data_IF_128156399056
#
_entry.id   IF_128156399056
#
_cell.length_a   1.000
_cell.length_b   1.000
_cell.length_c   1.000
_cell.angle_alpha   90.00
_cell.angle_beta   90.00
_cell.angle_gamma   90.00
#
_symmetry.space_group_name_H-M   'P 1'
#
loop_
_entity.id
_entity.type
_entity.pdbx_description
1 polymer ?
#
# COMPACT_ATOMS: atom_id res chain seq x y z
N UNK A 1 -14.79 7.53 7.52
CA UNK A 1 -14.73 6.28 7.45
C UNK A 1 -15.14 5.76 6.16
N UNK A 2 -14.82 3.95 5.88
CA UNK A 2 -14.90 3.68 4.92
C UNK A 2 -15.18 2.15 5.88
N UNK A 3 -16.33 1.89 6.00
CA UNK A 3 -16.58 0.33 6.56
C UNK A 3 -16.85 -0.88 5.35
N UNK A 4 -15.88 -1.70 5.84
CA UNK A 4 -16.56 -3.31 4.79
C UNK A 4 -16.87 -4.17 5.83
N UNK A 5 -18.01 -4.97 5.48
CA UNK A 5 -18.60 -6.37 6.14
C UNK A 5 -18.97 -7.38 5.76
N UNK A 6 -18.26 -8.47 5.65
CA UNK A 6 -18.54 -9.67 5.12
C UNK A 6 -18.58 -9.88 3.47
N UNK A 7 -17.57 -8.88 2.92
CA UNK A 7 -17.40 -8.64 1.35
C UNK A 7 -16.76 -9.66 0.93
N UNK A 8 -17.27 -9.89 -0.19
CA UNK A 8 -17.15 -11.01 -1.28
C UNK A 8 -17.35 -10.44 -2.33
N UNK A 9 -16.09 -10.95 -3.61
CA UNK A 9 -16.12 -10.59 -4.59
C UNK A 9 -15.39 -12.09 -5.52
N UNK A 10 -16.52 -12.17 -6.62
CA UNK A 10 -16.45 -13.49 -7.27
C UNK A 10 -16.36 -13.46 -8.67
N UNK A 11 -15.56 -13.83 -9.63
CA UNK A 11 -15.80 -13.87 -11.41
C UNK A 11 -16.04 -15.32 -11.35
N UNK A 12 -17.16 -15.83 -11.55
CA UNK A 12 -17.51 -16.91 -12.43
C UNK A 12 -17.49 -17.67 -11.23
N UNK A 13 -16.45 -18.97 -10.89
CA UNK A 13 -16.03 -19.61 -9.58
C UNK A 13 -14.51 -18.95 -9.09
N UNK A 14 -14.73 -18.06 -9.26
CA UNK A 14 -12.99 -17.74 -8.97
C UNK A 14 -13.12 -16.59 -7.98
N UNK A 15 -12.85 -16.88 -6.33
CA UNK A 15 -13.16 -16.18 -5.48
C UNK A 15 -12.08 -14.95 -5.63
N UNK A 16 -12.14 -13.90 -5.60
CA UNK A 16 -11.19 -12.44 -5.46
C UNK A 16 -11.08 -11.43 -4.41
N UNK A 17 -12.15 -11.62 -3.79
CA UNK A 17 -12.04 -10.90 -2.36
C UNK A 17 -13.03 -11.19 -1.56
N UNK A 18 -12.39 -11.41 -0.57
CA UNK A 18 -12.84 -11.98 0.94
C UNK A 18 -12.67 -11.56 2.18
N UNK A 19 -13.17 -10.63 2.57
CA UNK A 19 -13.05 -9.78 3.64
C UNK A 19 -14.10 -9.63 4.30
N UNK A 20 -13.73 -10.38 5.85
CA UNK A 20 -14.87 -10.25 6.55
C UNK A 20 -15.22 -9.15 7.46
N UNK A 21 -13.87 -8.10 7.51
CA UNK A 21 -14.33 -7.07 8.30
C UNK A 21 -13.04 -6.02 8.00
N UNK A 22 -13.18 -4.63 7.68
CA UNK A 22 -12.39 -3.96 7.59
C UNK A 22 -12.92 -2.45 7.57
N UNK A 23 -12.60 -1.41 8.59
CA UNK A 23 -12.26 -0.32 8.49
C UNK A 23 -10.97 0.70 8.27
N UNK A 24 -11.64 1.68 7.21
CA UNK A 24 -10.14 2.45 6.68
C UNK A 24 -10.62 4.17 6.94
N UNK A 25 -9.87 4.84 7.65
CA UNK A 25 -9.90 5.97 8.13
C UNK A 25 -9.94 6.88 6.60
N UNK A 26 -10.82 8.14 6.47
CA UNK A 26 -10.93 8.47 5.52
C UNK A 26 -10.06 10.09 5.73
N UNK A 27 -9.87 10.37 6.52
CA UNK A 27 -8.54 11.69 6.86
C UNK A 27 -7.18 11.49 7.25
N UNK A 28 -7.17 10.13 7.61
CA UNK A 28 -5.44 9.97 7.66
C UNK A 28 -4.92 9.16 5.86
N UNK A 29 -3.63 8.88 5.90
CA UNK A 29 -2.76 8.21 4.70
C UNK A 29 -2.84 6.73 5.21
N UNK A 30 -3.64 5.61 4.64
CA UNK A 30 -3.69 4.61 5.08
C UNK A 30 -3.02 3.80 3.61
N UNK A 31 -1.48 3.01 3.51
CA UNK A 31 -1.20 2.27 2.86
C UNK A 31 -2.03 0.91 2.47
N UNK A 32 -2.05 -0.06 1.43
CA UNK A 32 -2.84 -0.76 1.18
C UNK A 32 -2.01 -2.03 0.16
N UNK A 33 -1.14 -2.71 1.00
CA UNK A 33 0.20 -3.59 0.27
C UNK A 33 -0.15 -4.37 0.07
N UNK A 34 0.65 -5.43 -0.67
CA UNK A 34 -0.01 -7.18 -1.01
C UNK A 34 1.28 -7.24 -2.47
N UNK A 35 0.86 -8.24 -2.61
CA UNK A 35 1.58 -8.92 -4.12
C UNK A 35 1.03 -8.46 -5.21
N UNK A 36 1.16 -8.32 -6.36
CA UNK A 36 0.36 -7.98 -7.78
C UNK A 36 -0.10 -9.36 -7.62
N UNK A 37 -1.88 -9.42 -7.94
CA UNK A 37 -3.10 -10.25 -8.09
C UNK A 37 -3.31 -10.56 -6.78
N UNK A 38 -3.02 -9.59 -5.37
CA UNK A 38 -3.78 -9.86 -4.01
C UNK A 38 -5.18 -9.62 -4.33
N UNK A 39 -5.38 -8.05 -5.11
CA UNK A 39 -6.88 -7.69 -5.23
C UNK A 39 -6.81 -6.19 -4.74
N UNK A 40 -5.37 -5.86 -4.86
CA UNK A 40 -5.27 -4.15 -4.40
C UNK A 40 -6.88 -3.06 -4.91
N UNK A 41 -6.00 -3.57 -6.14
CA UNK A 41 -6.93 -2.29 -7.36
C UNK A 41 -8.75 -2.80 -7.34
N UNK A 42 -8.82 -3.90 -7.60
CA UNK A 42 -10.61 -4.62 -6.97
C UNK A 42 -11.09 -4.14 -5.98
N UNK A 43 -9.95 -4.25 -5.24
CA UNK A 43 -10.72 -3.16 -3.35
C UNK A 43 -10.78 -1.62 -3.67
N UNK A 44 -9.76 -1.33 -4.41
CA UNK A 44 -9.94 0.09 -4.20
C UNK A 44 -11.51 0.69 -5.69
N UNK A 45 -11.94 -0.34 -6.58
CA UNK A 45 -12.56 0.33 -7.21
C UNK A 45 -14.01 -0.04 -6.41
N UNK A 46 -13.86 -0.95 -5.85
CA UNK A 46 -15.31 -1.32 -4.48
C UNK A 46 -15.42 -0.41 -3.70
N UNK A 47 -14.38 0.41 -3.27
CA UNK A 47 -14.26 1.54 -2.22
C UNK A 47 -14.73 2.88 -2.52
N UNK A 48 -14.59 2.52 -4.20
CA UNK A 48 -14.78 3.74 -4.95
C UNK A 48 -16.41 3.71 -5.27
N UNK A 49 -16.94 2.77 -5.01
CA UNK A 49 -18.15 2.58 -5.53
C UNK A 49 -18.46 2.30 -6.95
N UNK A 50 -17.53 1.77 -7.37
CA UNK A 50 -17.23 1.55 -9.39
C UNK A 50 -17.70 -0.11 -9.42
N UNK A 51 -17.44 -0.41 -8.51
CA UNK A 51 -17.95 -2.16 -8.67
C UNK A 51 -18.59 -2.32 -7.28
N UNK A 52 -19.76 -3.30 -7.58
CA UNK A 52 -20.45 -3.75 -6.70
C UNK A 52 -19.83 -5.16 -5.96
N UNK A 53 -19.79 -5.49 -5.08
CA UNK A 53 -19.33 -6.76 -4.35
C UNK A 53 -20.55 -8.11 -4.66
N UNK A 54 -20.29 -9.10 -4.76
CA UNK A 54 -21.15 -10.48 -5.10
C UNK A 54 -21.97 -10.81 -3.57
N UNK A 55 -21.65 -10.64 -2.68
CA UNK A 55 -21.74 -10.49 -1.33
C UNK A 55 -21.49 -9.63 0.12
N UNK A 56 -22.23 -8.88 1.17
CA UNK A 56 -21.45 -8.07 1.91
C UNK A 56 -21.91 -6.94 1.52
N UNK A 57 -21.31 -5.81 2.31
CA UNK A 57 -21.23 -4.51 2.12
C UNK A 57 -20.60 -3.46 2.32
N UNK A 58 -20.64 -2.46 1.51
CA UNK A 58 -19.39 -1.55 2.24
C UNK A 58 -20.22 -0.01 1.96
N UNK A 59 -20.02 0.92 3.15
CA UNK A 59 -20.16 1.65 3.59
C UNK A 59 -19.27 3.21 3.84
N UNK A 60 -19.90 4.17 3.00
CA UNK A 60 -19.25 4.97 2.72
C UNK A 60 -19.62 6.51 3.91
N UNK A 61 -19.04 6.55 4.66
CA UNK A 61 -19.01 8.09 5.69
C UNK A 61 -20.83 7.53 6.50
N UNK A 62 -21.34 6.57 6.88
CA UNK A 62 -22.48 5.57 7.56
C UNK A 62 -22.93 5.50 6.43
N UNK A 63 -22.92 5.78 4.63
CA UNK A 63 -24.11 5.23 3.63
C UNK A 63 -23.82 4.41 3.15
N UNK A 64 -25.09 2.86 3.04
CA UNK A 64 -24.35 1.97 2.67
C UNK A 64 -24.96 2.23 0.25
N UNK A 65 -25.65 3.03 0.37
CA UNK A 65 -25.76 3.86 -1.01
C UNK A 65 -25.79 5.22 -1.03
N UNK A 66 -24.51 6.13 -1.05
CA UNK A 66 -24.12 7.40 -1.22
C UNK A 66 -24.65 7.88 -1.83
N UNK A 67 -25.12 9.25 -2.12
CA UNK A 67 -25.28 9.89 -3.70
C UNK A 67 -24.25 10.15 -4.20
N UNK A 68 -24.95 10.21 -5.36
CA UNK A 68 -23.90 11.49 -6.32
C UNK A 68 -22.91 12.45 -5.75
N UNK A 69 -23.51 13.15 -5.19
CA UNK A 69 -22.64 14.24 -4.37
C UNK A 69 -21.86 13.53 -3.33
N UNK A 70 -22.12 12.94 -2.39
CA UNK A 70 -21.26 12.05 -1.57
C UNK A 70 -20.14 11.48 -2.19
N UNK A 71 -20.30 10.60 -3.27
CA UNK A 71 -19.37 9.90 -4.27
C UNK A 71 -18.76 10.97 -4.94
N UNK A 72 -18.93 12.38 -4.95
CA UNK A 72 -18.09 13.34 -6.02
C UNK A 72 -16.98 13.73 -4.77
N UNK A 73 -17.23 12.93 -3.59
CA UNK A 73 -16.17 13.61 -2.93
C UNK A 73 -14.55 12.70 -2.57
N UNK A 74 -15.04 11.53 -3.80
CA UNK A 74 -13.90 10.12 -3.81
C UNK A 74 -13.17 10.93 -5.18
N UNK A 75 -11.78 10.44 -5.28
CA UNK A 75 -11.02 10.60 -6.55
C UNK A 75 -10.35 9.20 -6.83
N UNK A 76 -10.70 8.68 -7.67
CA UNK A 76 -9.50 7.51 -8.16
C UNK A 76 -8.98 7.76 -8.98
N UNK A 77 -7.49 7.18 -8.60
CA UNK A 77 -6.46 7.43 -10.20
C UNK A 77 -6.17 6.21 -10.22
N UNK A 78 -5.85 5.69 -11.40
CA UNK A 78 -5.66 4.73 -12.15
C UNK A 78 -4.28 3.97 -12.15
N UNK A 79 -3.75 2.43 -12.02
CA UNK A 79 -2.03 2.67 -12.44
C UNK A 79 -1.76 3.37 -13.44
N UNK A 80 -2.86 3.23 -14.68
CA UNK A 80 -2.55 3.25 -15.88
C UNK A 80 -3.75 4.60 -16.23
N UNK A 81 -3.18 5.81 -15.99
CA UNK A 81 -4.44 7.07 -16.22
C UNK A 81 -4.51 7.38 -17.48
N UNK A 82 -6.14 7.30 -17.90
CA UNK A 82 -6.05 7.31 -19.48
C UNK A 82 -6.92 9.00 -19.62
N UNK A 83 -6.06 9.93 -20.14
CA UNK A 83 -7.07 11.30 -20.28
C UNK A 83 -7.50 11.11 -21.17
N UNK A 84 -8.63 12.23 -21.18
CA UNK A 84 -9.74 12.38 -22.34
C UNK A 84 -8.95 12.77 -23.58
N UNK A 85 -9.69 12.13 -24.64
CA UNK A 85 -9.03 12.59 -26.00
C UNK A 85 -8.76 14.30 -26.39
N UNK A 86 -8.62 15.40 -25.49
CA UNK A 86 -8.84 16.55 -25.46
C UNK A 86 -7.21 17.34 -24.91
N UNK A 87 -7.03 18.64 -25.09
CA UNK A 87 -5.48 19.34 -24.54
C UNK A 87 -6.13 18.79 -22.67
N UNK A 88 -4.80 18.90 -22.45
CA UNK A 88 -4.76 19.31 -20.69
C UNK A 88 -5.56 20.21 -20.16
N UNK A 89 -5.53 21.05 -20.79
CA UNK A 89 -6.53 22.44 -20.15
C UNK A 89 -7.89 21.79 -20.14
N UNK A 90 -8.65 21.16 -21.36
CA UNK A 90 -9.82 20.60 -21.17
C UNK A 90 -10.25 19.52 -20.52
N UNK A 91 -9.02 18.55 -20.19
CA UNK A 91 -8.95 17.81 -18.95
C UNK A 91 -9.36 18.20 -17.98
N UNK A 92 -8.38 19.15 -17.06
CA UNK A 92 -8.44 19.94 -15.86
C UNK A 92 -10.16 20.94 -15.79
N UNK A 93 -10.88 21.72 -16.88
CA UNK A 93 -11.46 22.10 -16.99
C UNK A 93 -13.10 21.08 -17.04
N UNK A 94 -12.95 19.72 -17.46
CA UNK A 94 -13.71 18.93 -17.14
C UNK A 94 -14.22 18.34 -15.88
N UNK A 95 -12.78 17.95 -15.23
CA UNK A 95 -13.15 17.50 -13.90
C UNK A 95 -13.42 19.02 -12.48
N UNK A 96 -12.93 20.07 -13.12
CA UNK A 96 -13.43 21.22 -12.27
C UNK A 96 -14.95 21.66 -12.71
N UNK A 97 -15.69 21.29 -13.84
CA UNK A 97 -17.07 21.42 -13.91
C UNK A 97 -17.30 20.73 -13.03
N UNK A 98 -16.82 19.47 -13.05
CA UNK A 98 -17.81 18.05 -12.70
C UNK A 98 -17.65 18.42 -11.01
N UNK A 99 -16.91 19.30 -10.36
CA UNK A 99 -17.20 19.49 -9.26
C UNK A 99 -17.77 20.85 -8.75
N UNK A 100 -18.23 21.63 -9.71
CA UNK A 100 -18.67 22.94 -9.43
C UNK A 100 -17.46 24.03 -9.36
N UNK A 101 -16.34 23.93 -9.22
CA UNK A 101 -15.23 24.33 -9.20
C UNK A 101 -14.17 24.94 -10.42
N UNK A 102 -14.83 24.98 -11.46
CA UNK A 102 -14.29 26.09 -12.88
C UNK A 102 -14.05 27.28 -12.53
N UNK A 103 -14.94 28.04 -11.43
CA UNK A 103 -14.75 29.54 -10.99
C UNK A 103 -13.39 29.66 -10.56
N UNK A 104 -12.92 28.58 -9.86
CA UNK A 104 -11.30 28.68 -9.24
C UNK A 104 -10.21 27.88 -10.14
N UNK A 105 -10.32 27.62 -11.51
CA UNK A 105 -9.83 26.90 -12.23
C UNK A 105 -8.51 27.46 -12.20
N UNK A 106 -7.47 28.84 -12.48
CA UNK A 106 -6.71 29.20 -12.59
C UNK A 106 -6.15 28.71 -11.06
N UNK A 107 -6.09 29.07 -9.85
CA UNK A 107 -5.95 28.82 -8.52
C UNK A 107 -5.19 27.27 -8.83
N UNK A 108 -6.94 26.20 -8.51
CA UNK A 108 -6.52 24.89 -8.69
C UNK A 108 -5.54 23.90 -9.67
N UNK A 109 -5.69 24.77 -10.75
CA UNK A 109 -4.71 24.25 -11.87
C UNK A 109 -3.07 24.31 -11.38
N UNK A 110 -3.05 25.94 -10.97
CA UNK A 110 -1.46 26.00 -10.73
C UNK A 110 -0.86 25.18 -9.40
N UNK A 111 -1.62 25.18 -8.53
CA UNK A 111 -1.25 24.63 -7.19
C UNK A 111 -1.05 23.18 -7.71
N UNK A 112 -1.84 22.48 -8.64
CA UNK A 112 -2.15 21.15 -8.79
C UNK A 112 -0.65 20.71 -9.67
N UNK A 113 -0.69 21.43 -11.00
CA UNK A 113 1.01 21.15 -11.58
C UNK A 113 1.80 21.85 -10.58
N UNK A 114 2.16 22.94 -10.05
CA UNK A 114 3.36 23.47 -8.91
C UNK A 114 3.30 21.87 -8.41
N UNK A 115 2.44 21.53 -7.54
CA UNK A 115 2.47 19.97 -6.64
C UNK A 115 3.03 18.76 -7.44
N UNK A 116 3.22 18.61 -8.76
CA UNK A 116 3.75 17.45 -9.68
C UNK A 116 4.97 17.87 -10.40
N UNK A 117 5.48 19.34 -9.80
CA UNK A 117 6.54 19.53 -11.04
C UNK A 117 6.62 20.22 -12.41
N UNK A 118 5.41 20.78 -12.80
CA UNK A 118 4.86 20.69 -13.88
C UNK A 118 4.44 22.48 -14.07
N UNK A 119 4.17 22.87 -15.15
CA UNK A 119 3.94 24.11 -15.21
C UNK A 119 2.86 24.43 -16.22
N UNK A 120 2.71 25.74 -16.73
CA UNK A 120 1.34 26.00 -17.81
C UNK A 120 1.93 25.27 -18.83
N UNK A 121 2.68 25.33 -19.25
CA UNK A 121 3.22 25.15 -20.80
C UNK A 121 2.45 23.51 -21.34
N UNK A 122 2.09 22.94 -20.10
CA UNK A 122 1.55 21.31 -20.48
C UNK A 122 0.51 21.55 -20.97
N UNK A 123 -0.51 23.15 -20.58
CA UNK A 123 -2.08 23.07 -20.61
C UNK A 123 -2.78 23.02 -22.27
N UNK A 124 -1.40 23.18 -23.46
CA UNK A 124 -2.16 23.46 -24.74
C UNK A 124 -1.56 22.03 -24.96
N UNK A 125 -0.96 20.85 -24.43
CA UNK A 125 -0.77 20.05 -24.95
C UNK A 125 -1.81 18.77 -25.12
N UNK A 126 -1.96 17.92 -26.22
CA UNK A 126 -3.23 17.35 -25.79
C UNK A 126 -2.49 15.46 -25.68
N UNK A 127 -2.84 15.22 -24.92
CA UNK A 127 -3.11 13.59 -24.54
C UNK A 127 -2.37 12.53 -25.17
N UNK A 128 -1.73 12.83 -26.67
CA UNK A 128 -0.59 11.83 -27.09
C UNK A 128 0.43 12.74 -27.49
N UNK A 129 0.70 13.69 -26.98
CA UNK A 129 1.84 14.42 -26.81
C UNK A 129 2.57 14.18 -25.90
N UNK A 130 2.27 13.30 -24.61
CA UNK A 130 2.47 13.24 -23.37
C UNK A 130 3.09 12.19 -23.20
N UNK A 131 4.54 12.00 -22.82
CA UNK A 131 5.35 10.15 -21.96
C UNK A 131 4.18 10.28 -21.25
N UNK A 132 4.53 8.83 -21.18
CA UNK A 132 3.62 7.75 -19.67
C UNK A 132 3.91 8.45 -18.08
N UNK A 133 5.13 9.25 -18.23
CA UNK A 133 5.69 10.01 -17.16
C UNK A 133 4.92 11.18 -16.62
N UNK A 134 4.93 11.71 -17.89
CA UNK A 134 4.08 13.02 -17.84
C UNK A 134 2.35 12.86 -18.02
N UNK A 135 1.83 11.86 -18.39
CA UNK A 135 0.81 11.33 -18.25
C UNK A 135 0.10 11.02 -17.26
N UNK A 136 1.18 10.16 -16.17
CA UNK A 136 1.09 10.02 -14.79
C UNK A 136 1.11 11.83 -14.05
N UNK A 137 1.73 12.02 -14.08
CA UNK A 137 2.16 13.35 -13.23
C UNK A 137 1.15 14.25 -14.01
N UNK A 138 0.24 14.85 -14.85
CA UNK A 138 -1.10 15.58 -14.97
C UNK A 138 -2.02 14.84 -14.58
N UNK A 139 -2.08 13.34 -14.76
CA UNK A 139 -3.89 12.32 -14.17
C UNK A 139 -3.47 12.78 -12.49
N UNK A 140 -2.41 13.11 -12.06
CA UNK A 140 -2.14 13.12 -10.57
C UNK A 140 -2.71 14.65 -9.86
N UNK A 141 -1.96 15.65 -10.85
CA UNK A 141 -2.14 16.68 -10.93
C UNK A 141 -3.89 17.35 -11.45
N UNK A 142 -4.42 16.41 -12.23
CA UNK A 142 -5.98 16.91 -12.37
C UNK A 142 -6.83 15.94 -11.24
N UNK A 143 -6.20 14.97 -10.02
CA UNK A 143 -6.85 14.67 -9.43
C UNK A 143 -6.72 15.68 -8.01
N UNK A 144 -5.52 15.83 -7.83
CA UNK A 144 -5.20 16.69 -6.89
C UNK A 144 -5.99 18.33 -6.75
N UNK A 145 -6.07 19.04 -8.09
CA UNK A 145 -6.95 19.96 -8.63
C UNK A 145 -8.38 20.05 -8.03
N UNK A 146 -9.18 19.09 -8.06
CA UNK A 146 -10.41 18.36 -7.54
C UNK A 146 -10.75 18.61 -5.99
N UNK A 147 -9.13 19.05 -5.16
CA UNK A 147 -9.37 18.83 -3.98
C UNK A 147 -10.58 18.03 -3.01
N UNK A 148 -10.69 17.03 -3.48
CA UNK A 148 -11.56 15.47 -3.24
C UNK A 148 -11.35 15.76 -1.72
N UNK A 149 -12.29 15.13 -0.78
CA UNK A 149 -12.24 14.83 0.21
C UNK A 149 -11.51 13.22 1.29
N UNK A 150 -11.68 12.06 -0.64
CA UNK A 150 -10.37 11.20 -0.46
C UNK A 150 -10.12 10.68 -1.56
N UNK A 151 -9.07 10.21 -0.80
CA UNK A 151 -8.21 9.89 -2.70
C UNK A 151 -7.79 8.50 -2.90
N UNK A 152 -8.73 7.99 -3.65
CA UNK A 152 -8.03 6.48 -3.89
C UNK A 152 -7.23 6.28 -5.29
N UNK A 153 -5.63 5.86 -4.50
CA UNK A 153 -4.73 5.82 -5.52
C UNK A 153 -4.21 4.64 -5.36
N UNK A 154 -4.10 3.89 -7.03
CA UNK A 154 -3.62 2.46 -7.19
C UNK A 154 -2.30 2.78 -8.04
N UNK A 155 -1.03 2.62 -7.54
CA UNK A 155 0.12 2.15 -8.03
C UNK A 155 0.39 3.83 -8.73
N UNK A 156 0.45 4.85 -7.80
CA UNK A 156 0.90 6.41 -8.46
C UNK A 156 2.09 6.52 -8.42
N UNK A 157 2.95 5.67 -8.14
CA UNK A 157 4.63 5.92 -8.58
C UNK A 157 4.90 4.98 -9.53
N UNK A 158 4.07 4.07 -10.01
CA UNK A 158 4.87 3.01 -11.32
C UNK A 158 5.38 4.38 -12.31
N UNK A 159 6.69 3.77 -13.08
CA UNK A 159 6.38 4.40 -14.42
C UNK A 159 7.18 5.80 -13.59
N UNK A 160 7.10 5.84 -12.53
CA UNK A 160 8.00 7.53 -12.04
C UNK A 160 9.20 7.57 -11.73
N UNK A 161 10.31 8.17 -12.02
CA UNK A 161 11.85 8.50 -11.32
C UNK A 161 11.64 8.97 -9.98
N UNK A 162 12.58 8.73 -9.07
CA UNK A 162 12.74 9.02 -7.64
C UNK A 162 12.52 10.42 -7.43
N UNK A 163 13.02 11.58 -8.37
CA UNK A 163 12.42 12.89 -8.13
C UNK A 163 10.98 13.20 -8.22
N UNK A 164 10.10 12.52 -8.97
CA UNK A 164 8.68 12.48 -9.12
C UNK A 164 7.99 11.95 -8.64
N UNK A 165 8.31 10.66 -7.68
CA UNK A 165 7.78 9.82 -6.45
C UNK A 165 8.04 10.67 -5.29
N UNK A 166 9.11 11.39 -4.70
CA UNK A 166 9.13 12.45 -3.88
C UNK A 166 8.06 13.28 -3.80
N UNK A 167 7.92 13.99 -5.06
CA UNK A 167 7.53 15.18 -5.47
C UNK A 167 5.50 14.75 -5.22
N UNK A 168 5.26 13.38 -5.50
CA UNK A 168 4.14 12.81 -5.36
C UNK A 168 3.79 13.06 -3.72
N UNK A 169 4.94 12.43 -3.14
CA UNK A 169 4.85 12.14 -1.57
C UNK A 169 4.68 13.12 -0.92
N UNK A 170 5.55 14.32 -1.23
CA UNK A 170 5.18 16.16 -0.76
C UNK A 170 3.43 16.63 -0.73
N UNK A 171 3.25 16.43 -2.38
CA UNK A 171 1.62 16.68 -2.79
C UNK A 171 1.26 16.02 -1.69
N UNK A 172 0.98 14.55 -1.53
CA UNK A 172 -0.16 14.10 -0.86
C UNK A 172 -0.13 14.69 1.04
N UNK A 173 1.21 14.61 1.17
CA UNK A 173 1.47 14.80 2.63
C UNK A 173 0.83 16.65 2.62
N UNK A 174 1.03 17.20 1.30
CA UNK A 174 0.45 19.16 1.23
C UNK A 174 -0.85 19.14 1.11
N UNK A 175 -1.64 18.11 0.77
CA UNK A 175 -2.91 18.34 0.78
C UNK A 175 -3.57 17.90 1.67
N UNK A 176 -3.60 16.76 2.20
CA UNK A 176 -3.98 16.45 3.68
C UNK A 176 -3.19 17.58 4.89
N UNK A 177 -2.24 17.94 5.14
CA UNK A 177 -2.20 19.46 5.81
C UNK A 177 -3.36 20.50 5.17
N UNK A 178 -3.24 20.98 3.84
CA UNK A 178 -4.00 22.13 3.66
C UNK A 178 -5.14 21.96 3.67
N UNK A 179 -5.66 21.29 3.03
CA UNK A 179 -7.23 20.63 3.26
C UNK A 179 -7.93 19.47 3.77
N UNK A 180 -7.26 18.79 4.37
CA UNK A 180 -7.84 17.28 5.48
C UNK A 180 -8.23 16.20 4.31
N UNK A 181 -7.06 16.74 3.49
CA UNK A 181 -8.05 15.21 2.48
C UNK A 181 -7.48 13.82 3.15
N UNK A 182 -8.22 12.86 3.21
CA UNK A 182 -7.25 11.43 3.34
C UNK A 182 -7.20 11.01 2.07
N UNK A 183 -6.54 9.69 2.32
CA UNK A 183 -5.70 9.07 1.33
C UNK A 183 -5.78 7.33 1.58
N UNK A 184 -6.25 6.66 0.32
CA UNK A 184 -5.75 4.95 0.73
C UNK A 184 -5.20 5.53 -0.76
N UNK A 185 -3.26 4.33 -0.14
CA UNK A 185 -2.89 4.48 -1.36
C UNK A 185 -2.41 2.54 -1.33
N UNK A 186 -2.81 2.07 -2.86
CA UNK A 186 -2.33 0.71 -2.92
C UNK A 186 -0.93 0.83 -3.62
N UNK A 187 0.05 0.06 -2.95
CA UNK A 187 1.47 -0.12 -4.08
C UNK A 187 2.22 -0.62 -3.01
N UNK A 188 3.13 -1.49 -4.02
CA UNK A 188 3.57 -2.29 -3.79
C UNK A 188 5.50 -1.45 -3.30
N UNK A 189 5.47 -0.74 -3.17
CA UNK A 189 6.60 0.54 -3.00
C UNK A 189 6.68 0.61 -1.50
N UNK A 190 7.10 -0.42 -0.59
CA UNK A 190 6.71 -0.15 0.84
C UNK A 190 7.96 0.91 1.29
N UNK A 191 8.78 1.53 0.77
CA UNK A 191 9.92 2.79 1.41
C UNK A 191 9.13 3.74 0.91
N UNK A 192 8.69 4.06 -0.10
CA UNK A 192 7.67 5.26 -0.64
C UNK A 192 6.60 5.25 0.34
N UNK A 193 5.42 4.48 0.69
CA UNK A 193 4.41 4.21 1.44
C UNK A 193 5.11 4.38 2.71
N UNK A 194 6.23 4.25 3.62
CA UNK A 194 6.54 4.21 4.63
C UNK A 194 6.76 5.51 5.25
N UNK A 195 7.33 6.30 4.39
CA UNK A 195 7.55 7.95 4.27
C UNK A 195 6.28 8.72 4.69
N UNK A 196 4.89 8.35 4.30
CA UNK A 196 3.70 9.16 4.45
C UNK A 196 2.82 8.48 5.17
N UNK A 197 2.52 7.27 5.19
CA UNK A 197 1.21 6.99 5.65
C UNK A 197 1.44 6.22 7.10
N UNK A 198 0.38 6.27 7.65
CA UNK A 198 0.27 6.72 9.33
C UNK A 198 -0.31 5.12 9.54
N UNK A 199 -1.02 4.06 8.59
CA UNK A 199 -1.32 2.94 8.67
C UNK A 199 -1.55 1.89 7.62
N UNK A 200 -0.88 0.46 7.82
CA UNK A 200 -0.91 -0.29 6.76
C UNK A 200 -2.10 -1.47 7.15
N UNK A 201 -2.49 -1.44 5.52
CA UNK A 201 -3.33 -2.35 5.31
C UNK A 201 -3.01 -3.76 4.76
N UNK A 202 -2.70 -4.93 4.99
CA UNK A 202 -1.79 -6.10 4.23
C UNK A 202 -2.99 -6.83 3.75
N UNK A 203 -3.04 -6.99 2.35
CA UNK A 203 -4.04 -8.00 1.17
C UNK A 203 -3.31 -9.31 0.79
N UNK A 204 -3.50 -9.85 0.84
CA UNK A 204 -2.76 -11.50 0.16
C UNK A 204 -3.86 -12.71 -0.45
N UNK A 205 -4.24 -12.78 -0.96
CA UNK A 205 -5.37 -13.45 -2.70
C UNK A 205 -6.64 -13.23 -1.72
N UNK A 206 -6.60 -12.17 -2.21
CA UNK A 206 -8.22 -11.30 -1.70
C UNK A 206 -8.63 -11.48 -0.16
N UNK A 207 -7.31 -11.64 0.63
CA UNK A 207 -7.97 -11.35 2.53
C UNK A 207 -7.00 -10.31 2.98
N UNK A 208 -7.46 -9.77 4.00
CA UNK A 208 -7.11 -8.94 4.93
C UNK A 208 -5.99 -9.83 5.63
N UNK A 209 -4.75 -9.42 6.21
CA UNK A 209 -3.21 -10.44 6.79
C UNK A 209 -3.72 -9.50 7.89
N UNK A 210 -3.22 -9.59 9.13
CA UNK A 210 -2.53 -9.31 10.34
C UNK A 210 -1.31 -8.62 10.35
N UNK A 211 -0.33 -9.50 9.44
CA UNK A 211 0.94 -8.59 9.45
C UNK A 211 1.50 -9.20 7.42
N UNK A 212 1.83 -8.70 7.02
CA UNK A 212 2.92 -8.33 5.59
C UNK A 212 3.39 -9.94 5.59
N UNK A 213 3.23 -10.88 4.76
CA UNK A 213 3.45 -11.84 3.89
C UNK A 213 4.95 -11.97 3.74
N UNK A 214 5.96 -11.67 4.67
CA UNK A 214 7.17 -11.26 3.93
C UNK A 214 8.09 -12.07 4.11
N UNK A 215 7.86 -13.33 4.61
CA UNK A 215 9.12 -14.38 5.03
C UNK A 215 7.91 -15.53 4.50
N UNK A 216 7.66 -16.12 3.54
CA UNK A 216 7.38 -17.43 3.36
C UNK A 216 7.91 -18.09 3.07
N UNK A 217 7.51 -19.36 3.43
CA UNK A 217 9.00 -20.53 3.82
C UNK A 217 7.81 -21.85 3.25
N UNK A 218 8.80 -23.13 2.49
CA UNK A 218 7.77 -24.27 1.91
C UNK A 218 8.19 -24.65 3.72
N UNK A 219 7.07 -25.86 3.64
CA UNK A 219 7.56 -27.02 4.82
C UNK A 219 7.40 -28.47 3.92
N UNK A 220 8.26 -29.25 4.77
CA UNK A 220 8.66 -30.31 4.57
C UNK A 220 8.97 -31.35 5.56
N UNK A 221 7.50 -32.25 6.20
CA UNK A 221 7.63 -32.95 6.61
C UNK A 221 7.38 -32.59 8.03
N UNK A 222 6.81 -31.45 8.76
CA UNK A 222 6.80 -30.75 9.59
C UNK A 222 7.73 -29.62 10.19
N UNK A 223 8.99 -29.30 8.89
CA UNK A 223 9.86 -29.35 9.42
C UNK A 223 10.33 -28.19 8.35
N UNK A 224 10.48 -26.63 9.02
CA UNK A 224 10.92 -25.15 8.35
C UNK A 224 12.59 -25.55 8.03
N UNK A 225 12.78 -25.48 6.96
CA UNK A 225 14.78 -24.88 6.70
C UNK A 225 14.50 -24.15 6.40
N UNK A 226 15.64 -23.31 6.59
CA UNK A 226 16.14 -22.41 6.44
C UNK A 226 17.85 -22.73 5.84
N UNK A 227 18.59 -23.53 6.19
CA UNK A 227 19.49 -24.33 5.39
C UNK A 227 19.59 -25.83 6.25
N UNK A 228 20.34 -26.30 5.46
CA UNK A 228 20.73 -27.17 5.92
C UNK A 228 21.08 -27.84 7.68
N UNK A 229 21.52 -26.89 8.30
CA UNK A 229 22.12 -26.60 9.83
C UNK A 229 21.25 -25.73 10.26
N UNK A 230 20.03 -24.52 9.82
CA UNK A 230 19.46 -24.18 10.44
C UNK A 230 18.04 -24.95 10.26
N UNK A 231 17.15 -25.34 11.07
CA UNK A 231 15.84 -25.75 10.94
C UNK A 231 14.82 -26.09 12.19
N UNK A 232 13.81 -25.70 11.81
CA UNK A 232 12.89 -25.98 13.11
C UNK A 232 11.60 -27.11 12.51
N UNK A 233 11.39 -27.39 13.64
CA UNK A 233 10.33 -28.04 13.87
C UNK A 233 9.23 -28.10 14.31
N UNK A 234 7.90 -27.88 13.37
CA UNK A 234 6.75 -27.11 13.87
C UNK A 234 5.89 -28.09 14.97
N UNK A 235 4.87 -27.24 15.30
CA UNK A 235 3.76 -28.18 16.30
C UNK A 235 2.62 -28.60 15.46
N UNK A 236 2.28 -29.74 15.52
CA UNK A 236 1.47 -30.96 14.88
C UNK A 236 0.34 -29.93 13.84
N UNK A 237 -0.29 -28.86 14.65
CA UNK A 237 -1.15 -28.25 13.98
C UNK A 237 -0.67 -27.61 12.37
N UNK A 238 0.79 -26.93 12.48
CA UNK A 238 1.29 -26.21 11.48
C UNK A 238 2.28 -26.78 10.61
N UNK A 239 2.37 -28.03 11.48
CA UNK A 239 3.28 -29.34 10.35
C UNK A 239 2.50 -29.83 9.08
N UNK A 240 1.06 -29.42 9.13
CA UNK A 240 0.56 -29.66 8.05
C UNK A 240 0.27 -29.18 6.81
N UNK A 241 0.44 -27.57 7.50
CA UNK A 241 0.71 -26.95 6.31
C UNK A 241 1.59 -26.80 5.41
N UNK A 242 1.14 -26.66 3.66
CA UNK A 242 2.36 -26.61 3.12
C UNK A 242 3.34 -25.61 3.08
N UNK A 243 2.81 -24.53 3.57
CA UNK A 243 3.98 -22.80 3.70
C UNK A 243 3.22 -22.58 4.72
N UNK A 244 4.47 -22.03 5.58
CA UNK A 244 4.79 -21.19 6.56
C UNK A 244 4.79 -19.87 6.46
N UNK A 245 4.11 -18.69 6.79
CA UNK A 245 4.24 -17.33 7.03
C UNK A 245 4.64 -16.81 8.38
N UNK A 246 5.82 -16.05 8.77
CA UNK A 246 6.92 -15.40 9.93
C UNK A 246 6.19 -13.96 10.30
N UNK A 247 5.60 -13.95 11.00
CA UNK A 247 5.10 -12.53 11.01
C UNK A 247 6.46 -11.68 11.81
N UNK A 248 6.79 -10.93 10.58
CA UNK A 248 8.57 -9.91 10.92
C UNK A 248 8.01 -9.00 12.69
N UNK A 249 7.47 -8.62 12.90
CA UNK A 249 7.40 -8.25 14.35
C UNK A 249 7.41 -9.19 15.67
N UNK A 250 7.49 -10.41 14.93
CA UNK A 250 7.42 -11.61 16.17
C UNK A 250 8.92 -12.40 16.35
N UNK A 251 9.61 -11.85 15.51
CA UNK A 251 10.91 -12.36 15.20
C UNK A 251 12.04 -11.39 16.64
N UNK A 252 12.39 -12.48 17.40
CA UNK A 252 13.09 -11.68 18.78
C UNK A 252 14.73 -11.42 18.09
N UNK A 253 15.21 -10.14 18.20
CA UNK A 253 16.54 -9.83 17.90
C UNK A 253 17.80 -9.69 19.19
N UNK A 254 18.57 -10.14 19.15
CA UNK A 254 19.81 -10.16 20.06
C UNK A 254 21.21 -9.98 19.45
N UNK A 255 22.18 -9.46 19.84
CA UNK A 255 23.38 -9.08 19.85
C UNK A 255 24.13 -9.97 20.80
N UNK A 256 23.82 -10.97 21.44
CA UNK A 256 23.45 -12.11 22.44
C UNK A 256 23.28 -13.23 22.15
N UNK A 257 23.81 -14.57 22.50
CA UNK A 257 22.71 -16.09 22.51
C UNK A 257 22.14 -15.73 23.54
N UNK A 258 20.78 -16.32 23.17
CA UNK A 258 19.38 -16.44 24.33
C UNK A 258 19.07 -18.04 23.99
N UNK A 259 18.50 -18.72 24.70
CA UNK A 259 17.84 -19.95 24.39
C UNK A 259 16.82 -20.03 23.34
N UNK A 260 17.01 -20.84 22.66
CA UNK A 260 16.26 -21.29 21.50
C UNK A 260 16.49 -20.19 19.93
N UNK A 261 17.79 -19.87 20.32
CA UNK A 261 18.23 -18.54 19.07
C UNK A 261 18.71 -19.11 17.87
N UNK A 262 18.95 -18.85 17.09
CA UNK A 262 19.33 -18.96 15.42
C UNK A 262 20.53 -18.02 15.49
N UNK A 263 21.77 -18.14 14.95
CA UNK A 263 22.81 -17.34 14.31
C UNK A 263 22.11 -16.95 12.81
N UNK A 264 22.44 -15.42 12.99
CA UNK A 264 22.38 -15.05 11.23
C UNK A 264 23.69 -13.78 10.77
N UNK A 265 23.43 -13.44 9.74
CA UNK A 265 24.36 -12.20 9.63
C UNK A 265 23.47 -11.34 9.25
N UNK A 266 23.56 -9.70 9.90
CA UNK A 266 23.08 -8.62 10.02
C UNK A 266 22.92 -8.04 8.29
N UNK A 267 21.91 -8.48 7.41
CA UNK A 267 22.46 -8.05 5.91
C UNK A 267 22.14 -6.41 5.64
N UNK A 268 20.79 -5.86 6.20
CA UNK A 268 20.71 -4.43 6.27
C UNK A 268 20.12 -3.81 7.30
N UNK A 269 19.91 -2.66 7.71
CA UNK A 269 18.82 -2.10 8.51
C UNK A 269 18.28 -1.07 7.64
N UNK A 270 17.32 -0.72 8.15
CA UNK A 270 16.40 0.49 6.99
C UNK A 270 14.91 0.90 7.95
N UNK A 271 14.76 2.26 8.14
CA UNK A 271 13.71 2.98 8.80
C UNK A 271 12.12 1.98 8.10
N UNK A 272 11.42 2.02 8.72
CA UNK A 272 9.84 1.43 8.41
C UNK A 272 9.26 2.20 9.21
N UNK A 273 7.92 2.78 8.31
CA UNK A 273 6.60 3.75 8.87
C UNK A 273 7.35 4.69 10.06
N UNK A 274 8.30 5.46 9.78
CA UNK A 274 9.10 6.49 10.53
C UNK A 274 9.34 6.03 12.18
N UNK A 275 9.28 4.85 12.24
CA UNK A 275 9.87 4.76 13.61
C UNK A 275 10.30 3.37 14.07
N UNK A 276 9.77 2.56 13.10
CA UNK A 276 10.40 0.89 13.10
C UNK A 276 11.51 0.73 12.40
N UNK A 277 12.16 -0.58 12.38
CA UNK A 277 12.85 -0.53 11.60
C UNK A 277 12.92 -1.80 11.47
N UNK A 278 13.26 -2.29 10.07
CA UNK A 278 12.93 -2.89 9.04
C UNK A 278 14.42 -4.24 8.81
N UNK A 279 14.92 -4.87 9.40
CA UNK A 279 16.47 -5.57 9.37
C UNK A 279 16.11 -6.78 8.63
N UNK A 280 17.19 -6.75 7.81
CA UNK A 280 16.88 -7.90 6.99
C UNK A 280 18.27 -8.85 7.66
N UNK A 281 18.33 -9.85 7.69
CA UNK A 281 19.26 -11.41 8.14
C UNK A 281 19.01 -12.18 7.84
N UNK A 282 20.66 -12.55 7.26
CA UNK A 282 20.84 -13.79 6.40
C UNK A 282 20.85 -15.20 7.20
N UNK A 283 20.05 -15.70 7.18
CA UNK A 283 19.96 -17.06 7.86
C UNK A 283 20.04 -18.37 6.85
N UNK A 284 21.38 -18.98 7.03
CA UNK A 284 21.89 -19.49 6.03
C UNK A 284 21.57 -19.31 4.76
N UNK A 285 20.70 -19.82 3.81
CA UNK A 285 20.44 -19.67 2.32
C UNK A 285 19.34 -18.37 2.62
N UNK A 286 18.79 -17.60 3.37
CA UNK A 286 17.21 -17.34 3.13
C UNK A 286 18.08 -15.92 3.97
N UNK A 287 16.61 -14.86 3.37
CA UNK A 287 16.93 -13.91 3.80
C UNK A 287 15.24 -13.26 4.75
N UNK A 288 15.79 -13.22 6.26
CA UNK A 288 14.63 -12.99 6.84
C UNK A 288 14.51 -11.69 7.44
N UNK A 289 13.20 -11.17 7.15
CA UNK A 289 13.01 -9.68 7.32
C UNK A 289 12.00 -9.55 8.63
N UNK A 290 12.72 -9.01 9.51
CA UNK A 290 12.64 -8.49 10.87
C UNK A 290 11.94 -7.03 11.02
N UNK A 291 11.09 -6.56 11.59
CA UNK A 291 10.32 -5.54 11.94
C UNK A 291 10.76 -5.26 13.57
N UNK A 292 11.33 -4.42 14.47
CA UNK A 292 11.69 -3.73 15.68
C UNK A 292 11.68 -2.05 15.44
N UNK A 293 11.08 -2.12 16.66
CA UNK A 293 10.99 -0.71 17.59
C UNK A 293 12.20 -0.17 18.20
N UNK A 294 13.45 -1.17 18.11
CA UNK A 294 14.75 -1.07 19.27
C UNK A 294 15.51 0.19 17.85
N UNK A 295 16.24 0.91 18.85
CA UNK A 295 17.02 2.03 18.26
C UNK A 295 18.12 1.53 17.27
N UNK A 296 18.42 1.70 16.28
CA UNK A 296 18.78 2.26 14.94
C UNK A 296 20.48 1.66 15.59
N UNK A 297 21.06 2.68 15.90
CA UNK A 297 22.37 2.69 16.20
C UNK A 297 23.20 1.46 17.02
N UNK A 298 21.67 0.24 17.38
CA UNK A 298 22.30 -1.17 18.19
C UNK A 298 22.45 -2.50 17.10
N UNK A 299 23.00 -1.61 15.49
CA UNK A 299 22.69 -2.44 14.45
C UNK A 299 23.91 -2.19 13.42
N UNK A 300 24.46 -2.94 13.24
CA UNK A 300 25.43 -2.82 12.25
C UNK A 300 25.34 -4.17 11.10
N UNK A 301 25.48 -3.50 9.69
CA UNK A 301 25.68 -4.66 8.52
C UNK A 301 27.17 -5.23 8.80
N UNK A 302 26.77 -6.48 8.48
CA UNK A 302 27.95 -7.59 8.46
C UNK A 302 28.43 -8.55 9.81
N UNK A 303 27.43 -7.71 11.34
CA UNK A 303 27.69 -8.75 12.40
C UNK A 303 27.14 -9.22 12.53
N UNK A 304 27.16 -10.49 13.32
CA UNK A 304 26.42 -12.00 13.84
C UNK A 304 25.57 -11.55 14.82
N UNK A 305 24.36 -11.99 14.30
CA UNK A 305 23.01 -11.53 15.19
C UNK A 305 22.45 -13.20 15.98
N UNK A 306 21.70 -12.98 16.83
CA UNK A 306 20.65 -14.23 17.39
C UNK A 306 19.61 -13.26 16.79
N UNK A 307 18.66 -14.82 16.13
CA UNK A 307 17.06 -14.46 16.77
C UNK A 307 16.84 -15.72 16.91
N UNK A 308 15.34 -15.39 17.24
CA UNK A 308 14.94 -16.47 17.66
C UNK A 308 12.59 -15.71 17.29
N UNK A 309 11.75 -16.61 17.86
CA UNK A 309 10.30 -16.38 17.21
C UNK A 309 9.59 -16.44 18.84
N UNK A 310 9.08 -15.47 18.44
CA UNK A 310 8.08 -15.54 20.28
C UNK A 310 6.20 -16.65 19.55
N UNK A 311 5.65 -16.58 20.79
CA UNK A 311 4.77 -17.26 20.89
C UNK A 311 3.79 -16.69 19.61
N UNK A 312 3.25 -17.54 18.83
CA UNK A 312 2.27 -17.39 17.44
C UNK A 312 3.06 -16.17 16.56
N UNK A 313 4.20 -16.39 16.38
CA UNK A 313 5.07 -15.56 15.26
C UNK A 313 4.56 -16.57 13.86
N UNK A 314 4.25 -17.85 13.93
CA UNK A 314 4.08 -18.67 12.91
C UNK A 314 2.28 -18.85 12.41
N UNK A 315 1.94 -18.47 10.70
CA UNK A 315 1.16 -18.99 10.40
C UNK A 315 1.11 -19.84 9.07
N UNK A 316 0.28 -20.83 9.48
CA UNK A 316 -0.02 -22.15 8.39
C UNK A 316 -0.38 -21.29 7.18
N UNK A 317 -0.23 -21.54 5.87
CA UNK A 317 -0.70 -20.95 4.91
C UNK A 317 -1.08 -22.19 3.89
N UNK A 318 -2.04 -22.45 3.46
CA UNK A 318 -2.58 -24.19 2.38
C UNK A 318 -2.59 -25.50 3.44
#
# INVERSE_FOLDING_TARGET
MISVRDLVLRYGRSEILNIPSLDLNTSGITALLGSNGSGKSTLLRILAFLQRPSSGSVELWGQQAPSLQTLRQICLLLPEPVLLKRSVEQNFKFALKSRGALAEFDERVDEALGLTGLDRSFLSKKHFELSSGQTQRIAFALALAQRAKLYLLDEPTNSLDLAASKLFARAILFMRSRYGCGFIIASHDEKWLSAIAQRSVFLHRGKICEFEYKNIFDVQNGILKFSDEISLRLEDRLARARKIAINPSKILLSQSPFERCFAGILHSVSLQYGSSLLIKIKAGDVLLKCVTAQDERRWSAGERIYFGFEDGAFLGLE
#
